data_IF_242357724097
#
_entry.id   IF_242357724097
#
_cell.length_a   1.000
_cell.length_b   1.000
_cell.length_c   1.000
_cell.angle_alpha   90.00
_cell.angle_beta   90.00
_cell.angle_gamma   90.00
#
_symmetry.space_group_name_H-M   'P 1'
#
loop_
_entity.id
_entity.type
_entity.pdbx_description
1 polymer ?
#
# COMPACT_ATOMS: atom_id res chain seq x y z
N UNK A 1 -0.33 -25.82 27.60
CA UNK A 1 -0.94 -24.37 26.58
C UNK A 1 -0.91 -25.46 24.75
N UNK A 2 -2.63 -25.03 25.20
CA UNK A 2 -3.20 -25.51 23.62
C UNK A 2 -2.96 -24.57 22.61
N UNK A 3 -3.19 -25.10 21.09
CA UNK A 3 -2.41 -24.35 20.25
C UNK A 3 -3.30 -22.89 20.01
N UNK A 4 -4.97 -23.45 20.30
CA UNK A 4 -6.47 -22.23 20.79
C UNK A 4 -5.39 -20.68 21.38
N UNK A 5 -5.02 -21.38 22.76
CA UNK A 5 -4.44 -20.70 23.67
C UNK A 5 -3.14 -19.78 22.88
N UNK A 6 -2.43 -20.50 22.39
CA UNK A 6 -1.26 -19.99 21.68
C UNK A 6 -1.78 -18.82 21.33
N UNK A 7 -2.10 -18.91 20.31
CA UNK A 7 -2.97 -18.20 18.81
C UNK A 7 -3.79 -17.11 19.56
N UNK A 8 -4.37 -16.98 20.81
CA UNK A 8 -5.07 -15.78 21.39
C UNK A 8 -4.27 -15.43 22.11
N UNK A 9 -2.98 -15.97 22.82
CA UNK A 9 -2.34 -15.16 23.57
C UNK A 9 -1.03 -14.01 22.20
N UNK A 10 -0.97 -14.65 21.79
CA UNK A 10 -0.26 -14.06 20.11
C UNK A 10 -0.85 -13.25 19.65
N UNK A 11 -2.19 -13.24 19.56
CA UNK A 11 -3.27 -11.94 19.18
C UNK A 11 -3.22 -11.17 20.22
N UNK A 12 -3.36 -11.04 21.51
CA UNK A 12 -3.44 -10.39 22.30
C UNK A 12 -2.20 -9.11 22.46
N UNK A 13 -0.90 -10.35 22.20
CA UNK A 13 0.57 -9.43 22.71
C UNK A 13 0.25 -8.24 20.87
N UNK A 14 -0.08 -8.72 19.89
CA UNK A 14 -0.03 -8.05 18.59
C UNK A 14 -1.06 -6.81 18.94
N UNK A 15 -1.85 -6.93 19.40
CA UNK A 15 -3.11 -5.84 19.85
C UNK A 15 -2.41 -4.69 21.03
N UNK A 16 -1.43 -5.23 22.14
CA UNK A 16 -1.30 -4.49 23.08
C UNK A 16 0.02 -3.75 22.13
N UNK A 17 0.56 -4.64 21.09
CA UNK A 17 1.62 -3.65 20.56
C UNK A 17 1.54 -2.66 19.47
N UNK A 18 -0.14 -2.59 19.43
CA UNK A 18 -0.56 -1.68 17.83
C UNK A 18 -0.64 -2.54 17.02
N UNK A 19 -0.64 -3.62 16.95
CA UNK A 19 -0.78 -4.38 15.48
C UNK A 19 -1.68 -5.15 15.67
N UNK A 20 -2.63 -5.01 14.04
CA UNK A 20 -3.81 -5.88 13.92
C UNK A 20 -3.58 -6.82 12.84
N UNK A 21 -4.26 -8.16 13.28
CA UNK A 21 -4.21 -9.16 11.64
C UNK A 21 -5.33 -8.63 10.85
N UNK A 22 -4.82 -8.41 9.66
CA UNK A 22 -6.09 -8.24 8.64
C UNK A 22 -6.53 -9.29 7.66
N UNK A 23 -7.97 -9.85 7.54
CA UNK A 23 -7.95 -10.51 6.27
C UNK A 23 -8.02 -9.94 4.97
N UNK A 24 -7.84 -9.98 4.02
CA UNK A 24 -7.68 -9.45 2.74
C UNK A 24 -7.89 -10.65 1.57
N UNK A 25 -9.01 -10.06 1.13
CA UNK A 25 -9.39 -11.48 -0.44
C UNK A 25 -8.85 -10.52 -1.23
N UNK A 26 -7.94 -11.32 -2.07
CA UNK A 26 -7.18 -10.95 -3.33
C UNK A 26 -7.73 -11.45 -4.92
N UNK A 27 -7.89 -10.95 -6.19
CA UNK A 27 -8.47 -10.96 -7.29
C UNK A 27 -6.65 -12.36 -7.48
N UNK A 28 -6.70 -12.82 -8.28
CA UNK A 28 -6.07 -13.72 -8.93
C UNK A 28 -4.41 -13.09 -9.47
N UNK A 29 -5.04 -12.21 -10.30
CA UNK A 29 -3.64 -11.40 -10.74
C UNK A 29 -2.69 -10.38 -10.09
N UNK A 30 -3.68 -10.21 -8.71
CA UNK A 30 -3.03 -9.23 -7.39
C UNK A 30 -2.25 -9.92 -6.78
N UNK A 31 -2.44 -11.51 -6.58
CA UNK A 31 -1.93 -12.43 -5.74
C UNK A 31 -0.74 -13.01 -6.21
N UNK A 32 -1.00 -12.72 -7.67
CA UNK A 32 0.34 -13.49 -8.23
C UNK A 32 1.30 -12.01 -8.46
N UNK A 33 1.26 -11.27 -8.11
CA UNK A 33 2.01 -10.13 -8.60
C UNK A 33 2.62 -10.12 -7.46
N UNK A 34 1.78 -10.31 -5.83
CA UNK A 34 2.39 -9.81 -4.91
C UNK A 34 3.02 -11.62 -4.17
N UNK A 35 3.18 -12.10 -4.62
CA UNK A 35 3.84 -13.48 -4.98
C UNK A 35 5.25 -13.48 -5.48
N UNK A 36 5.25 -12.45 -6.75
CA UNK A 36 6.42 -12.63 -7.63
C UNK A 36 7.36 -11.54 -6.89
N UNK A 37 6.37 -10.50 -6.35
CA UNK A 37 7.16 -8.95 -5.44
C UNK A 37 7.80 -9.61 -4.32
N UNK A 38 7.71 -10.70 -3.29
CA UNK A 38 7.86 -11.35 -2.50
C UNK A 38 8.83 -12.58 -2.77
N UNK A 39 9.11 -13.23 -3.54
CA UNK A 39 10.28 -14.22 -4.12
C UNK A 39 10.74 -13.07 -4.59
N UNK A 40 11.22 -12.10 -5.18
CA UNK A 40 12.04 -11.35 -5.63
C UNK A 40 12.71 -10.50 -5.08
N UNK A 41 12.42 -9.94 -3.74
CA UNK A 41 12.63 -9.41 -2.52
C UNK A 41 12.85 -10.44 -1.35
N UNK A 42 12.68 -11.62 -1.68
CA UNK A 42 12.93 -12.52 -0.43
C UNK A 42 12.68 -12.31 0.61
N UNK A 43 11.19 -12.10 0.61
CA UNK A 43 10.23 -11.42 1.14
C UNK A 43 8.54 -12.07 1.50
N UNK A 44 8.35 -11.67 3.02
CA UNK A 44 6.92 -12.33 3.02
C UNK A 44 5.81 -11.36 2.14
N UNK A 45 4.38 -12.18 2.40
CA UNK A 45 3.61 -11.84 1.40
C UNK A 45 3.17 -9.96 2.21
N UNK A 46 3.45 -10.59 3.26
CA UNK A 46 2.66 -9.38 4.84
C UNK A 46 3.41 -8.51 4.48
N UNK A 47 4.95 -8.44 4.25
CA UNK A 47 5.78 -7.29 4.20
C UNK A 47 5.62 -6.62 2.85
N UNK A 48 5.17 -7.35 1.78
CA UNK A 48 5.16 -6.94 0.38
C UNK A 48 3.85 -6.48 0.29
N UNK A 49 2.66 -6.52 1.34
CA UNK A 49 1.59 -5.79 1.57
C UNK A 49 1.60 -4.48 2.11
N UNK A 50 2.11 -4.62 3.18
CA UNK A 50 2.98 -3.63 4.57
C UNK A 50 3.56 -2.31 3.67
N UNK A 51 4.48 -2.91 2.41
CA UNK A 51 4.82 -1.30 1.98
C UNK A 51 4.44 -0.80 0.66
N UNK A 52 3.08 -1.99 0.18
CA UNK A 52 2.38 -1.21 -0.88
C UNK A 52 1.28 -0.08 0.03
N UNK A 53 1.22 -1.06 0.88
CA UNK A 53 -0.16 0.28 1.60
C UNK A 53 0.34 1.68 2.54
N UNK A 54 1.35 1.40 2.85
CA UNK A 54 2.31 2.50 2.99
C UNK A 54 2.99 3.19 2.33
N UNK A 55 3.44 2.82 1.00
CA UNK A 55 3.28 3.50 -0.02
C UNK A 55 1.84 4.58 -0.69
N UNK A 56 1.01 3.62 -0.63
CA UNK A 56 -0.35 4.30 -0.76
C UNK A 56 -1.05 5.18 0.25
N UNK A 57 -0.50 4.83 1.32
CA UNK A 57 -0.69 6.10 2.60
C UNK A 57 0.29 7.64 2.15
N UNK A 58 1.42 7.34 2.12
CA UNK A 58 2.31 8.41 1.89
C UNK A 58 2.20 9.32 0.65
N UNK A 59 1.41 8.54 -0.49
CA UNK A 59 0.92 9.20 -1.54
C UNK A 59 -0.31 10.10 -1.62
N UNK A 60 -1.20 9.19 -0.54
CA UNK A 60 -2.24 10.12 -0.73
C UNK A 60 -2.43 11.32 0.24
N UNK A 61 -1.19 11.24 1.43
CA UNK A 61 -1.01 12.42 2.40
C UNK A 61 -0.25 13.37 1.44
N UNK A 62 0.31 13.39 0.48
CA UNK A 62 0.86 14.22 -0.19
C UNK A 62 0.46 14.93 -1.33
N UNK A 63 -0.54 14.07 -1.91
CA UNK A 63 -1.60 14.73 -2.90
C UNK A 63 -2.50 16.10 -1.91
N UNK A 64 -3.13 14.74 -0.74
CA UNK A 64 -4.01 15.89 0.38
C UNK A 64 -2.98 17.32 0.67
N UNK A 65 -1.89 17.45 1.03
CA UNK A 65 -1.18 18.37 1.59
C UNK A 65 -1.02 19.82 0.08
N UNK A 66 -1.08 18.84 -1.35
CA UNK A 66 -1.14 19.56 -2.24
C UNK A 66 -2.41 20.52 -2.67
N UNK A 67 -3.05 19.61 -2.21
CA UNK A 67 -4.52 20.15 -2.68
C UNK A 67 -4.71 21.37 -1.83
N UNK A 68 -3.86 20.75 -0.25
CA UNK A 68 -4.49 22.32 0.98
C UNK A 68 -3.88 23.46 0.46
N UNK A 69 -2.51 22.80 -0.18
CA UNK A 69 -1.77 23.93 -1.07
C UNK A 69 -2.71 25.28 -1.79
N UNK A 70 -2.89 24.46 -2.89
CA UNK A 70 -4.02 25.37 -4.19
C UNK A 70 -4.91 25.94 -3.27
N UNK A 71 -6.02 25.33 -2.55
CA UNK A 71 -6.53 26.12 -1.68
C UNK A 71 -6.44 27.32 -1.00
N UNK A 72 -5.07 26.97 -0.53
CA UNK A 72 -4.92 28.02 0.18
C UNK A 72 -3.89 29.36 -0.87
N UNK A 73 -4.09 28.78 -2.25
CA UNK A 73 -3.95 29.58 -3.30
C UNK A 73 -4.71 30.50 -4.19
N UNK A 74 -6.02 30.08 -3.48
CA UNK A 74 -7.30 30.66 -4.36
C UNK A 74 -7.80 29.87 -5.63
N UNK A 75 -7.08 28.42 -5.57
CA UNK A 75 -7.65 27.67 -6.51
C UNK A 75 -9.55 27.27 -6.27
N UNK A 76 -10.47 27.12 -7.18
CA UNK A 76 -11.17 26.83 -7.39
C UNK A 76 -11.10 24.89 -6.85
N UNK A 77 -12.68 24.99 -5.85
CA UNK A 77 -12.75 23.06 -5.71
C UNK A 77 -13.28 22.38 -7.02
N UNK A 78 -13.11 22.79 -7.84
CA UNK A 78 -12.95 22.12 -9.70
C UNK A 78 -11.47 21.61 -9.69
N UNK A 79 -10.95 23.11 -9.55
CA UNK A 79 -9.26 22.50 -9.80
C UNK A 79 -8.63 21.36 -8.99
N UNK A 80 -9.08 21.61 -8.12
CA UNK A 80 -8.62 20.83 -6.77
C UNK A 80 -9.13 19.30 -7.25
N UNK A 81 -10.28 19.57 -7.16
CA UNK A 81 -10.72 17.65 -7.53
C UNK A 81 -10.33 16.90 -8.79
N UNK A 82 -10.13 17.95 -10.17
CA UNK A 82 -9.44 17.23 -11.18
C UNK A 82 -7.78 16.96 -10.33
N UNK A 83 -7.39 17.63 -10.18
CA UNK A 83 -5.89 17.44 -9.67
C UNK A 83 -6.02 15.93 -8.54
N UNK A 84 -6.40 16.31 -8.12
CA UNK A 84 -6.66 15.01 -6.86
C UNK A 84 -6.97 13.63 -7.82
N UNK A 85 -7.80 14.14 -8.33
CA UNK A 85 -8.46 12.46 -9.39
C UNK A 85 -7.53 13.01 -10.47
N UNK A 86 -6.98 13.32 -11.09
CA UNK A 86 -5.73 12.91 -12.18
C UNK A 86 -4.33 11.98 -11.21
N UNK A 87 -4.06 12.71 -10.05
CA UNK A 87 -3.26 12.87 -9.11
C UNK A 87 -2.71 11.07 -8.52
N UNK A 88 -4.41 10.61 -8.42
CA UNK A 88 -4.83 9.43 -8.19
C UNK A 88 -4.75 8.50 -9.03
N UNK A 89 -4.90 8.29 -10.44
CA UNK A 89 -5.06 8.03 -11.65
C UNK A 89 -3.45 7.50 -11.85
N UNK A 90 -2.62 8.27 -12.09
CA UNK A 90 -1.28 8.08 -12.27
C UNK A 90 -0.53 7.93 -12.04
N UNK A 91 0.19 6.46 -11.64
CA UNK A 91 1.10 5.24 -12.11
C UNK A 91 1.69 5.03 -10.57
N UNK A 92 2.66 4.24 -10.31
CA UNK A 92 3.29 3.30 -9.26
C UNK A 92 4.69 4.60 -9.08
N UNK A 93 5.13 4.48 -7.97
CA UNK A 93 6.55 5.03 -7.55
C UNK A 93 7.52 4.23 -8.35
N UNK A 94 8.61 4.95 -8.64
CA UNK A 94 9.86 4.90 -9.36
C UNK A 94 10.31 3.08 -9.25
N UNK A 95 11.00 3.28 -7.96
CA UNK A 95 11.55 2.54 -7.59
C UNK A 95 11.36 1.45 -7.48
N UNK A 96 9.59 1.03 -7.36
CA UNK A 96 8.68 0.25 -7.20
C UNK A 96 8.47 -0.44 -9.16
N UNK A 97 8.40 0.12 -9.86
CA UNK A 97 8.48 0.20 -11.25
C UNK A 97 9.59 -0.61 -11.75
N UNK A 98 10.71 -0.42 -11.20
CA UNK A 98 11.99 -0.74 -11.59
C UNK A 98 11.85 -2.83 -11.02
N UNK A 99 11.50 -2.96 -10.32
CA UNK A 99 11.17 -4.73 -9.34
C UNK A 99 9.78 -4.66 -10.09
N UNK A 100 8.62 -4.17 -10.36
CA UNK A 100 7.85 -4.49 -11.29
C UNK A 100 7.98 -4.94 -12.89
N UNK A 101 8.62 -4.21 -13.28
CA UNK A 101 9.43 -4.19 -15.00
C UNK A 101 10.16 -5.75 -14.80
N UNK A 102 11.24 -6.09 -13.94
CA UNK A 102 11.69 -7.15 -13.41
C UNK A 102 10.71 -8.63 -13.19
N UNK A 103 9.82 -8.32 -12.41
CA UNK A 103 9.19 -9.31 -12.42
C UNK A 103 7.85 -9.62 -13.32
N UNK A 104 7.56 -8.13 -14.53
CA UNK A 104 6.85 -8.22 -15.15
C UNK A 104 7.51 -8.84 -16.52
N UNK A 105 8.85 -8.54 -17.14
CA UNK A 105 9.41 -8.80 -17.91
C UNK A 105 8.99 -7.47 -19.17
N UNK A 106 8.50 -6.57 -18.48
CA UNK A 106 8.22 -5.50 -19.60
C UNK A 106 9.97 -5.13 -19.30
N UNK A 107 10.25 -4.81 -20.82
CA UNK A 107 11.52 -4.21 -21.19
C UNK A 107 11.24 -2.25 -20.99
#
# INVERSE_FOLDING_TARGET
MTAAERKRASRAKKAADGRAELMISLGGGMLDFIDRMALAGSSSRAQVVYELLDMAISRTATVVAQAEQMWAGGASDQEVEAFMSDSMRSTPPLHLVKQYKEVLRIK
#
